data_IF_742235206249
#
_entry.id   IF_742235206249
#
_cell.length_a   1.000
_cell.length_b   1.000
_cell.length_c   1.000
_cell.angle_alpha   90.00
_cell.angle_beta   90.00
_cell.angle_gamma   90.00
#
_symmetry.space_group_name_H-M   'P 1'
#
loop_
_entity.id
_entity.type
_entity.pdbx_description
1 polymer ?
#
# COMPACT_ATOMS: atom_id res chain seq x y z
N UNK A 1 -2.56 -19.49 -9.59
CA UNK A 1 -1.57 -18.52 -9.03
C UNK A 1 -2.39 -17.98 -7.11
N UNK A 2 -1.44 -17.49 -6.61
CA UNK A 2 -2.13 -17.07 -5.10
C UNK A 2 -1.41 -15.65 -5.42
N UNK A 3 -1.72 -14.97 -4.15
CA UNK A 3 -1.61 -13.56 -3.78
C UNK A 3 0.13 -13.61 -3.61
N UNK A 4 0.76 -12.44 -4.21
CA UNK A 4 2.21 -12.53 -4.50
C UNK A 4 2.56 -11.38 -2.80
N UNK A 5 3.05 -11.62 -2.26
CA UNK A 5 3.30 -10.96 -1.09
C UNK A 5 4.90 -10.24 -0.77
N UNK A 6 4.96 -8.86 -1.13
CA UNK A 6 6.62 -8.48 -1.40
C UNK A 6 6.43 -7.89 -0.41
N UNK A 7 7.45 -8.08 1.02
CA UNK A 7 8.29 -7.23 2.18
C UNK A 7 9.27 -6.52 1.66
N UNK A 8 9.17 -5.36 1.34
CA UNK A 8 10.68 -4.63 1.61
C UNK A 8 11.20 -4.48 2.41
N UNK A 9 10.72 -4.00 4.25
CA UNK A 9 11.72 -3.57 5.24
C UNK A 9 11.05 -4.28 6.16
N UNK A 10 12.59 -4.44 7.31
CA UNK A 10 12.14 -5.62 8.46
C UNK A 10 10.64 -4.38 9.16
N UNK A 11 10.55 -3.49 9.23
CA UNK A 11 9.37 -2.65 9.97
C UNK A 11 7.93 -3.82 9.99
N UNK A 12 7.95 -4.48 8.78
CA UNK A 12 6.97 -5.68 8.87
C UNK A 12 6.68 -6.52 9.98
N UNK A 13 8.09 -7.08 10.87
CA UNK A 13 8.03 -7.24 11.72
C UNK A 13 8.06 -6.44 12.96
N UNK A 14 7.94 -5.53 13.35
CA UNK A 14 7.92 -4.98 14.57
C UNK A 14 6.34 -4.21 14.06
N UNK A 15 5.19 -4.70 12.81
CA UNK A 15 3.86 -3.69 13.03
C UNK A 15 2.82 -5.17 12.82
N UNK A 16 2.47 -5.48 13.87
CA UNK A 16 1.27 -6.58 14.26
C UNK A 16 0.07 -5.98 13.51
N UNK A 17 -0.28 -4.94 13.29
CA UNK A 17 -1.68 -4.22 12.75
C UNK A 17 -1.36 -5.10 10.95
N UNK A 18 -0.04 -4.70 10.11
CA UNK A 18 0.01 -5.38 8.53
C UNK A 18 0.49 -6.25 8.74
N UNK A 19 0.87 -7.26 9.62
CA UNK A 19 0.75 -8.89 9.28
C UNK A 19 -0.39 -9.12 9.71
N UNK A 20 -1.03 -9.07 10.85
CA UNK A 20 -2.61 -9.28 11.07
C UNK A 20 -3.45 -9.12 9.84
N UNK A 21 -3.25 -7.76 9.04
CA UNK A 21 -4.14 -7.92 7.33
C UNK A 21 -3.28 -8.83 6.59
N UNK A 22 -2.12 -8.67 6.30
CA UNK A 22 -1.43 -9.15 5.46
C UNK A 22 -2.18 -11.05 5.24
N UNK A 23 -1.95 -10.99 6.72
CA UNK A 23 -2.47 -12.67 6.94
C UNK A 23 -3.53 -13.09 6.56
N UNK A 24 -4.86 -11.88 7.00
CA UNK A 24 -6.07 -12.26 6.36
C UNK A 24 -6.06 -12.25 4.96
N UNK A 25 -6.13 -11.28 4.26
CA UNK A 25 -5.41 -11.05 2.57
C UNK A 25 -4.65 -12.57 2.04
N UNK A 26 -4.03 -12.69 2.71
CA UNK A 26 -3.97 -14.32 2.21
C UNK A 26 -4.54 -15.40 2.42
N UNK A 27 -5.20 -15.71 3.76
CA UNK A 27 -5.99 -16.28 4.23
C UNK A 27 -7.36 -16.38 3.42
N UNK A 28 -7.83 -15.39 2.77
CA UNK A 28 -9.02 -15.17 1.95
C UNK A 28 -8.85 -14.96 0.62
N UNK A 29 -7.62 -14.94 -0.07
CA UNK A 29 -7.38 -14.35 -1.15
C UNK A 29 -8.58 -15.16 -2.35
N UNK A 30 -8.97 -16.22 -2.65
CA UNK A 30 -9.83 -16.48 -3.44
C UNK A 30 -11.19 -16.10 -2.90
N UNK A 31 -11.33 -15.72 -1.63
CA UNK A 31 -13.05 -15.15 -1.61
C UNK A 31 -12.94 -13.87 -2.25
N UNK A 32 -11.70 -13.33 -1.85
CA UNK A 32 -11.74 -11.79 -2.38
C UNK A 32 -11.61 -11.33 -3.71
N UNK A 33 -11.04 -12.40 -4.64
CA UNK A 33 -10.74 -12.48 -5.91
C UNK A 33 -9.16 -11.49 -6.21
N UNK A 34 -8.95 -12.21 -4.91
CA UNK A 34 -7.04 -11.66 -5.15
C UNK A 34 -5.73 -12.63 -5.43
N UNK A 35 -6.11 -13.83 -6.09
CA UNK A 35 -5.49 -14.92 -6.76
C UNK A 35 -4.49 -14.66 -7.50
N UNK A 36 -4.68 -13.67 -8.17
CA UNK A 36 -3.47 -12.99 -9.23
C UNK A 36 -3.15 -11.46 -8.79
N UNK A 37 -3.56 -10.77 -7.69
CA UNK A 37 -3.11 -9.71 -7.19
C UNK A 37 -1.91 -9.94 -6.33
N UNK A 38 -1.02 -8.73 -6.28
CA UNK A 38 0.58 -8.25 -5.86
C UNK A 38 0.42 -7.46 -4.84
N UNK A 39 0.48 -7.58 -3.77
CA UNK A 39 0.76 -6.62 -1.96
C UNK A 39 2.60 -6.36 -1.76
N UNK A 40 2.23 -5.27 -1.84
CA UNK A 40 3.84 -4.42 -1.62
C UNK A 40 3.00 -3.96 0.02
N UNK A 41 4.15 -4.61 0.80
CA UNK A 41 4.41 -3.74 2.05
C UNK A 41 5.49 -3.06 2.32
N UNK A 42 5.13 -2.14 2.51
CA UNK A 42 6.14 -0.35 2.82
C UNK A 42 6.92 -0.22 1.40
N UNK A 43 6.22 -0.36 0.44
CA UNK A 43 7.19 -0.17 -1.34
C UNK A 43 7.35 0.75 -1.18
N UNK A 44 8.78 1.13 -1.14
CA UNK A 44 10.00 2.18 -1.83
C UNK A 44 9.70 2.69 -3.17
N UNK A 45 8.81 3.82 -2.60
CA UNK A 45 8.30 4.74 -3.71
C UNK A 45 9.93 5.63 -3.53
N UNK A 46 10.23 5.96 -4.53
CA UNK A 46 11.43 6.99 -5.14
C UNK A 46 10.67 8.53 -4.44
N UNK A 47 9.98 8.31 -3.53
CA UNK A 47 10.06 10.09 -2.57
C UNK A 47 10.87 10.40 -2.59
N UNK A 48 11.27 11.71 -3.32
CA UNK A 48 12.05 12.72 -3.02
C UNK A 48 12.25 12.67 -1.58
N UNK A 49 13.33 12.76 -0.77
CA UNK A 49 13.64 12.42 0.32
C UNK A 49 13.00 13.99 1.60
N UNK A 50 12.85 14.64 1.04
CA UNK A 50 12.62 16.48 1.38
C UNK A 50 11.26 16.15 1.53
N UNK A 51 9.83 15.63 0.97
CA UNK A 51 8.47 16.40 0.83
C UNK A 51 7.15 15.28 1.35
N UNK A 52 7.17 13.94 1.60
CA UNK A 52 5.96 13.02 2.12
C UNK A 52 6.24 12.47 3.11
N UNK A 53 5.57 12.85 3.89
CA UNK A 53 5.12 12.35 5.47
C UNK A 53 4.08 11.31 5.24
N UNK A 54 3.38 10.87 4.09
CA UNK A 54 2.07 10.29 3.56
C UNK A 54 2.60 9.41 2.80
N UNK A 55 3.53 8.44 2.99
CA UNK A 55 3.53 7.00 2.27
C UNK A 55 2.36 6.21 2.63
N UNK A 56 1.67 5.39 1.77
CA UNK A 56 0.80 4.43 2.35
C UNK A 56 1.79 2.74 3.11
N UNK A 57 1.17 2.53 3.80
CA UNK A 57 1.89 1.25 4.59
C UNK A 57 1.94 -0.24 3.55
N UNK A 58 0.84 -0.42 2.66
CA UNK A 58 0.24 -1.46 1.60
C UNK A 58 0.06 -1.19 0.37
N UNK A 59 0.19 -1.58 -0.37
CA UNK A 59 -0.33 -1.25 -2.05
C UNK A 59 -0.88 -2.56 -2.32
N UNK A 60 -1.71 -2.57 -3.05
CA UNK A 60 -2.83 -3.79 -3.17
C UNK A 60 -2.76 -3.36 -5.37
N UNK A 61 -2.07 -4.57 -5.70
CA UNK A 61 -2.58 -4.37 -7.41
C UNK A 61 -3.16 -5.65 -7.71
N UNK A 62 -4.81 -5.36 -7.98
CA UNK A 62 -5.49 -6.51 -8.23
C UNK A 62 -5.49 -6.06 -9.70
N UNK A 63 -5.43 -6.73 -10.40
CA UNK A 63 -6.12 -7.10 -12.22
C UNK A 63 -8.03 -7.29 -12.38
N UNK A 64 -8.33 -7.61 -11.38
CA UNK A 64 -9.92 -7.48 -11.18
C UNK A 64 -10.18 -6.48 -10.44
N UNK A 65 -9.54 -5.27 -9.25
CA UNK A 65 -10.28 -4.61 -8.47
C UNK A 65 -9.07 -2.98 -8.82
N UNK A 66 -8.49 -3.66 -9.81
CA UNK A 66 -7.15 -2.01 -9.58
C UNK A 66 -6.56 -2.11 -8.74
N UNK A 67 -6.35 -0.58 -8.59
CA UNK A 67 -5.05 -0.18 -7.13
C UNK A 67 -5.56 0.36 -5.98
N UNK A 68 -5.12 -0.10 -5.23
CA UNK A 68 -5.51 0.46 -3.85
C UNK A 68 -3.96 0.72 -2.43
N UNK A 69 -3.90 2.15 -2.56
CA UNK A 69 -2.90 2.09 -1.49
C UNK A 69 -3.70 2.42 0.49
N UNK A 70 -3.09 1.55 0.81
CA UNK A 70 -3.76 1.66 2.39
C UNK A 70 -2.39 2.17 3.22
N UNK A 71 -3.06 3.12 4.37
CA UNK A 71 -2.30 3.43 5.65
C UNK A 71 -2.96 3.10 7.01
N UNK A 72 -2.26 2.95 7.70
CA UNK A 72 -2.69 2.46 8.88
C UNK A 72 -2.34 3.61 9.78
N UNK A 73 -3.63 4.13 9.91
CA UNK A 73 -3.49 5.67 11.03
C UNK A 73 -3.64 5.10 12.46
N UNK A 74 -3.09 5.39 13.29
CA UNK A 74 -3.38 5.60 15.08
C UNK A 74 -3.88 7.26 15.07
N UNK A 75 -4.70 6.70 15.99
CA UNK A 75 -5.43 7.84 16.65
C UNK A 75 -4.39 8.57 17.42
N UNK A 76 -3.45 8.70 17.74
CA UNK A 76 -2.37 9.52 18.05
C UNK A 76 -1.51 10.21 17.27
N UNK A 77 -1.71 10.01 15.76
CA UNK A 77 -1.67 10.36 14.70
C UNK A 77 -2.69 11.51 13.69
N UNK A 78 -3.71 10.67 13.67
CA UNK A 78 -4.77 11.28 13.58
C UNK A 78 -5.78 12.11 14.53
N UNK A 79 -5.39 13.36 14.35
CA UNK A 79 -6.42 14.49 14.61
C UNK A 79 -7.49 14.37 13.48
N UNK A 80 -8.33 13.98 13.88
CA UNK A 80 -9.76 13.81 12.82
C UNK A 80 -10.12 15.33 12.42
N UNK A 81 -9.43 16.47 11.59
CA UNK A 81 -9.49 17.08 11.07
C UNK A 81 -9.38 17.20 9.76
N UNK A 82 -10.17 17.90 9.23
CA UNK A 82 -10.17 17.84 7.65
C UNK A 82 -8.99 17.95 7.18
N UNK A 83 -8.41 18.73 7.61
CA UNK A 83 -6.41 19.28 6.89
C UNK A 83 -5.57 17.89 7.34
N UNK A 84 -5.78 17.08 8.04
CA UNK A 84 -5.38 15.90 8.23
C UNK A 84 -5.41 14.74 7.39
N UNK A 85 -7.11 14.81 7.08
CA UNK A 85 -7.73 13.34 5.89
C UNK A 85 -7.30 14.02 4.70
N UNK A 86 -7.35 15.57 3.82
CA UNK A 86 -6.76 15.70 2.80
C UNK A 86 -5.32 15.75 2.63
N UNK A 87 -4.70 16.06 3.42
CA UNK A 87 -3.53 15.62 3.55
C UNK A 87 -2.90 14.08 3.13
N UNK A 88 -3.68 12.88 3.62
CA UNK A 88 -3.46 11.94 3.45
C UNK A 88 -3.67 11.31 1.84
N UNK A 89 -5.09 11.93 1.59
CA UNK A 89 -5.69 11.62 0.38
C UNK A 89 -4.59 12.02 -0.66
N UNK A 90 -4.61 13.24 -0.59
CA UNK A 90 -3.11 13.59 -1.74
C UNK A 90 -2.03 13.21 -1.67
N UNK A 91 -1.61 12.74 -0.34
CA UNK A 91 -0.43 11.82 -0.78
C UNK A 91 -0.69 9.99 -0.96
N UNK A 92 -1.89 9.75 -0.90
CA UNK A 92 -2.08 8.35 -1.31
C UNK A 92 -2.39 8.19 -2.68
N UNK A 93 -2.61 10.17 -3.32
CA UNK A 93 -2.88 10.12 -4.67
C UNK A 93 -2.24 10.34 -5.24
N UNK A 94 -0.89 11.17 -4.79
CA UNK A 94 0.47 11.02 -5.55
C UNK A 94 0.97 9.83 -5.83
N UNK A 95 1.26 8.93 -4.84
CA UNK A 95 1.65 7.59 -4.51
C UNK A 95 0.82 6.63 -5.71
N UNK A 96 -0.50 6.95 -6.09
CA UNK A 96 -1.37 6.08 -7.03
C UNK A 96 -0.32 6.39 -8.47
N UNK A 97 -0.68 7.73 -8.35
CA UNK A 97 -0.04 8.52 -10.06
C UNK A 97 1.56 7.77 -10.39
N UNK A 98 2.10 7.81 -8.88
CA UNK A 98 3.42 7.46 -9.45
C UNK A 98 3.77 5.95 -9.47
N UNK A 99 2.59 5.22 -8.91
CA UNK A 99 3.16 3.79 -9.62
C UNK A 99 2.06 3.18 -10.58
N UNK A 100 0.89 3.81 -10.88
CA UNK A 100 0.97 3.54 -12.28
C UNK A 100 1.69 3.71 -13.88
N UNK A 101 2.61 5.01 -13.11
CA UNK A 101 4.18 5.03 -14.07
C UNK A 101 5.04 4.01 -13.90
N UNK A 102 5.42 3.64 -12.57
CA UNK A 102 6.27 2.81 -12.31
C UNK A 102 5.89 1.51 -12.82
N UNK A 103 4.21 0.87 -12.47
CA UNK A 103 4.22 -0.29 -12.96
C UNK A 103 4.37 -0.29 -15.05
N UNK A 104 3.79 0.66 -15.50
CA UNK A 104 4.01 0.68 -16.48
C UNK A 104 5.73 0.47 -17.08
N UNK A 105 6.70 1.20 -16.55
CA UNK A 105 8.30 0.82 -16.69
C UNK A 105 8.65 -0.56 -16.40
N UNK A 106 7.91 -1.25 -15.65
CA UNK A 106 8.04 -2.59 -14.97
C UNK A 106 7.87 -3.77 -15.98
N UNK A 107 6.37 -3.30 -16.71
CA UNK A 107 5.67 -3.39 -17.60
C UNK A 107 6.52 -4.03 -19.00
N UNK A 108 7.97 -3.32 -19.34
CA UNK A 108 8.05 -2.73 -20.54
C UNK A 108 9.57 -4.13 -20.67
N UNK A 109 10.29 -4.25 -19.77
CA UNK A 109 11.61 -5.30 -19.47
C UNK A 109 10.80 -6.55 -19.40
#
# INVERSE_FOLDING_TARGET
MTIEIVVTTDRYRTDPASRDFVEHVRAREADLGLTQAVLYYDFPAYADYEAEVNRPDILLFSPLHGFFAIRFVSDSMFRRSKETASAVDVGLTNTALLCVDCVSAISLQ
#
